data_IF_023300613164
#
_entry.id   IF_023300613164
#
_cell.length_a   1.000
_cell.length_b   1.000
_cell.length_c   1.000
_cell.angle_alpha   90.00
_cell.angle_beta   90.00
_cell.angle_gamma   90.00
#
_symmetry.space_group_name_H-M   'P 1'
#
loop_
_entity.id
_entity.type
_entity.pdbx_description
1 polymer ?
#
# COMPACT_ATOMS: atom_id res chain seq x y z
N UNK A 1 6.79 57.02 35.06
CA UNK A 1 8.05 56.63 34.77
C UNK A 1 8.39 55.43 35.65
N UNK A 2 9.03 54.13 35.25
CA UNK A 2 9.39 53.24 33.76
C UNK A 2 9.31 51.89 34.28
N UNK A 3 8.69 51.63 33.01
CA UNK A 3 8.60 49.86 32.24
C UNK A 3 9.84 49.72 32.09
N UNK A 4 10.16 48.61 32.80
CA UNK A 4 11.67 47.75 32.94
C UNK A 4 11.35 46.82 31.89
N UNK A 5 12.07 47.28 30.41
CA UNK A 5 12.24 46.01 29.69
C UNK A 5 12.94 45.67 30.50
N UNK A 6 12.44 43.76 30.69
CA UNK A 6 13.39 43.03 30.70
C UNK A 6 14.25 42.68 29.01
N UNK A 7 14.96 42.90 28.89
CA UNK A 7 16.47 42.80 27.93
C UNK A 7 16.53 41.13 28.10
N UNK A 8 15.79 40.26 26.64
CA UNK A 8 16.71 39.35 26.66
C UNK A 8 18.34 38.92 26.99
N UNK A 9 19.05 37.65 27.66
CA UNK A 9 19.99 37.81 27.71
C UNK A 9 20.61 37.47 26.63
N UNK A 10 22.45 37.65 26.04
CA UNK A 10 22.77 36.99 25.27
C UNK A 10 22.79 35.32 25.54
N UNK A 11 23.05 35.30 26.85
CA UNK A 11 22.63 33.96 27.25
C UNK A 11 21.61 32.74 26.68
N UNK A 12 20.67 33.84 26.66
CA UNK A 12 19.13 33.67 26.19
C UNK A 12 19.14 33.11 24.70
N UNK A 13 19.44 34.06 24.30
CA UNK A 13 19.47 33.99 22.67
C UNK A 13 20.77 32.83 22.38
N UNK A 14 21.87 32.93 23.03
CA UNK A 14 22.86 31.54 22.50
C UNK A 14 22.07 30.55 23.25
N UNK A 15 21.38 30.16 24.14
CA UNK A 15 20.84 28.92 24.65
C UNK A 15 19.49 28.31 23.83
N UNK A 16 19.06 29.55 22.97
CA UNK A 16 17.81 29.11 22.01
C UNK A 16 18.43 29.05 21.09
N UNK A 17 19.92 29.03 20.45
CA UNK A 17 20.48 29.28 19.19
C UNK A 17 20.95 27.98 19.42
N UNK A 18 21.54 27.62 20.43
CA UNK A 18 21.74 25.94 20.84
C UNK A 18 20.74 25.09 20.50
N UNK A 19 19.50 25.22 20.98
CA UNK A 19 18.57 25.01 21.16
C UNK A 19 18.10 24.34 19.83
N UNK A 20 18.12 25.21 19.06
CA UNK A 20 18.10 25.61 17.56
C UNK A 20 18.70 24.54 16.74
N UNK A 21 20.14 24.41 17.14
CA UNK A 21 21.00 23.62 16.12
C UNK A 21 20.66 22.24 16.97
N UNK A 22 20.30 21.62 18.07
CA UNK A 22 19.97 20.41 18.86
C UNK A 22 18.35 19.69 18.14
N UNK A 23 17.31 20.72 17.47
CA UNK A 23 16.62 20.37 16.90
C UNK A 23 16.59 20.00 14.99
N UNK A 24 17.37 18.94 15.41
CA UNK A 24 17.57 18.62 14.06
C UNK A 24 18.37 17.00 14.21
N UNK A 25 18.12 15.97 14.98
CA UNK A 25 18.37 14.43 14.64
C UNK A 25 17.79 14.67 13.46
N UNK A 26 18.60 14.75 11.77
CA UNK A 26 17.80 14.10 10.66
C UNK A 26 18.04 13.04 10.79
N UNK A 27 16.25 12.73 10.95
CA UNK A 27 15.49 11.19 10.68
C UNK A 27 16.43 10.49 9.83
N UNK A 28 17.13 9.98 9.87
CA UNK A 28 17.81 8.77 9.26
C UNK A 28 16.80 7.56 8.72
N UNK A 29 16.92 8.50 6.99
CA UNK A 29 16.56 7.36 6.01
C UNK A 29 16.77 5.40 6.24
N UNK A 30 15.71 4.92 6.40
CA UNK A 30 16.46 3.22 6.35
C UNK A 30 16.62 3.43 4.63
N UNK A 31 17.17 2.32 4.79
CA UNK A 31 17.92 1.71 3.36
C UNK A 31 16.86 0.86 2.91
N UNK A 32 15.83 1.10 2.59
CA UNK A 32 15.22 0.08 1.94
C UNK A 32 14.93 0.19 0.75
N UNK A 33 14.32 -0.66 -0.70
CA UNK A 33 14.33 -0.45 -2.00
C UNK A 33 13.51 0.54 -1.90
N UNK A 34 13.36 1.61 -2.47
CA UNK A 34 12.26 2.15 -3.18
C UNK A 34 11.21 1.73 -4.13
N UNK A 35 9.98 2.26 -3.90
CA UNK A 35 8.86 1.77 -5.18
C UNK A 35 9.58 1.96 -6.74
N UNK A 36 9.09 1.03 -7.22
CA UNK A 36 9.44 1.58 -8.85
C UNK A 36 8.69 2.27 -9.53
N UNK A 37 8.69 2.49 -10.09
CA UNK A 37 8.15 3.68 -11.29
C UNK A 37 6.98 3.09 -11.94
N UNK A 38 5.72 3.89 -11.26
CA UNK A 38 4.38 2.62 -11.77
C UNK A 38 4.12 3.49 -13.03
N UNK A 39 2.82 2.73 -13.89
CA UNK A 39 2.68 3.35 -15.38
C UNK A 39 1.36 3.07 -15.57
N UNK A 40 0.31 2.58 -14.36
CA UNK A 40 -0.92 2.31 -14.02
C UNK A 40 -1.17 0.92 -14.63
N UNK A 41 -0.53 0.01 -14.94
CA UNK A 41 -0.85 -1.57 -15.45
C UNK A 41 -1.76 -2.07 -14.57
N UNK A 42 -2.75 -2.15 -14.55
CA UNK A 42 -3.54 -3.25 -13.62
C UNK A 42 -3.12 -4.87 -12.76
N UNK A 43 -1.80 -5.08 -14.14
CA UNK A 43 -1.40 -6.25 -13.34
C UNK A 43 -0.23 -5.93 -12.39
N UNK A 44 0.27 -4.61 -12.40
CA UNK A 44 1.22 -3.97 -11.26
C UNK A 44 0.84 -3.63 -10.08
N UNK A 45 -0.60 -3.00 -10.08
CA UNK A 45 -0.95 -2.08 -8.98
C UNK A 45 -0.67 -2.70 -7.83
N UNK A 46 -0.90 -4.32 -7.67
CA UNK A 46 -0.59 -4.61 -5.70
C UNK A 46 0.82 -4.59 -5.30
N UNK A 47 1.77 -4.74 -6.54
CA UNK A 47 2.99 -5.18 -6.22
C UNK A 47 3.53 -3.41 -5.96
N UNK A 48 2.83 -2.90 -6.75
CA UNK A 48 3.52 -1.24 -6.03
C UNK A 48 3.11 -0.52 -5.24
N UNK A 49 1.67 -1.02 -4.69
CA UNK A 49 1.23 -1.19 -3.70
C UNK A 49 1.91 -1.27 -2.01
N UNK A 50 2.73 -2.28 -2.58
CA UNK A 50 3.30 -3.39 -1.46
C UNK A 50 4.60 -3.02 -1.28
N UNK A 51 5.11 -2.37 -3.08
CA UNK A 51 6.47 -1.72 -2.38
C UNK A 51 6.60 -0.16 -1.96
N UNK A 52 4.92 0.51 -2.29
CA UNK A 52 5.17 1.65 -1.08
C UNK A 52 4.53 1.85 0.18
N UNK A 53 4.03 0.65 0.79
CA UNK A 53 3.43 0.41 2.01
C UNK A 53 5.03 -0.17 2.50
N UNK A 54 6.21 -0.96 2.13
CA UNK A 54 6.86 -1.25 2.68
C UNK A 54 7.50 -0.54 3.09
N UNK A 55 8.03 0.53 2.20
CA UNK A 55 8.99 1.94 2.17
C UNK A 55 8.45 3.08 3.03
N UNK A 56 6.74 2.94 3.01
CA UNK A 56 6.61 4.04 4.46
C UNK A 56 6.36 3.40 5.75
N UNK A 57 6.13 1.91 5.62
CA UNK A 57 6.69 1.06 7.21
C UNK A 57 8.10 0.89 7.68
N UNK A 58 8.87 1.25 6.58
CA UNK A 58 10.32 1.44 6.99
C UNK A 58 10.93 2.54 7.53
N UNK A 59 10.00 3.37 6.75
CA UNK A 59 10.37 5.61 7.11
C UNK A 59 9.45 6.09 7.79
N UNK A 60 8.12 5.13 8.54
CA UNK A 60 7.04 6.21 9.15
C UNK A 60 7.29 7.29 9.68
N UNK A 61 8.73 7.44 10.36
CA UNK A 61 8.91 8.63 11.23
C UNK A 61 9.06 9.76 10.11
N UNK A 62 9.29 9.90 8.46
CA UNK A 62 9.84 10.37 7.78
C UNK A 62 8.42 10.85 7.07
N UNK A 63 7.34 9.76 7.15
CA UNK A 63 6.17 10.40 6.64
C UNK A 63 4.90 10.64 7.40
N UNK A 64 4.94 10.94 8.30
CA UNK A 64 4.25 11.01 9.73
C UNK A 64 2.50 11.35 9.53
N UNK A 65 2.08 12.23 8.38
CA UNK A 65 1.05 12.47 8.19
C UNK A 65 0.91 11.87 6.87
N UNK A 66 -1.04 12.29 6.49
CA UNK A 66 -1.55 11.01 5.38
C UNK A 66 -1.02 12.14 3.90
N UNK A 67 -0.92 13.48 4.12
CA UNK A 67 -0.21 14.40 3.21
C UNK A 67 0.82 13.60 2.46
N UNK A 68 2.01 13.24 3.10
CA UNK A 68 3.38 13.16 3.40
C UNK A 68 3.41 11.31 2.61
N UNK A 69 2.84 10.93 3.20
CA UNK A 69 2.52 9.56 2.21
C UNK A 69 1.55 9.36 0.89
N UNK A 70 0.64 10.43 1.00
CA UNK A 70 -0.01 10.43 -0.73
C UNK A 70 0.65 10.98 -1.72
N UNK A 71 1.65 11.92 -1.20
CA UNK A 71 2.57 13.01 -2.19
C UNK A 71 3.71 12.41 -2.31
N UNK A 72 4.27 10.94 -1.58
CA UNK A 72 5.47 10.41 -1.40
C UNK A 72 4.75 9.13 -2.53
N UNK A 73 3.49 8.61 -2.49
CA UNK A 73 3.18 7.50 -3.64
C UNK A 73 2.76 8.38 -4.41
N UNK A 74 2.37 9.37 -4.93
CA UNK A 74 1.77 10.14 -6.39
C UNK A 74 3.44 10.60 -6.91
N UNK A 75 4.83 10.48 -6.44
CA UNK A 75 5.30 10.64 -7.14
C UNK A 75 6.58 9.70 -7.80
N UNK A 76 5.47 8.76 -7.56
CA UNK A 76 6.46 7.51 -8.33
C UNK A 76 5.53 7.07 -9.45
N UNK A 77 4.36 7.65 -9.97
CA UNK A 77 3.36 7.28 -10.75
C UNK A 77 3.41 8.43 -11.90
N UNK A 78 4.54 8.41 -12.62
CA UNK A 78 4.82 9.35 -13.09
C UNK A 78 4.72 8.62 -14.93
N UNK A 79 4.57 7.65 -15.10
CA UNK A 79 4.63 6.97 -16.53
C UNK A 79 3.74 6.63 -16.77
N UNK A 80 3.34 6.36 -17.95
CA UNK A 80 1.86 5.63 -18.76
C UNK A 80 0.31 6.78 -17.89
N UNK A 81 -0.87 5.95 -18.16
CA UNK A 81 -1.85 6.38 -17.60
C UNK A 81 -2.26 6.86 -15.99
N UNK A 82 -1.16 6.52 -15.47
CA UNK A 82 -0.56 6.49 -13.64
C UNK A 82 -0.37 8.56 -13.74
N UNK A 83 0.42 8.14 -14.71
CA UNK A 83 0.24 10.01 -14.86
C UNK A 83 -0.17 10.92 -14.79
N UNK A 84 -1.51 10.38 -15.58
CA UNK A 84 -2.47 11.78 -15.56
C UNK A 84 -3.32 11.79 -14.63
N UNK A 85 -3.52 10.83 -14.26
CA UNK A 85 -4.35 10.07 -12.76
C UNK A 85 -3.67 11.13 -11.60
N UNK A 86 -2.22 11.05 -11.34
CA UNK A 86 -1.62 11.42 -10.65
C UNK A 86 -1.26 12.95 -10.48
N UNK A 87 -1.63 14.05 -11.83
CA UNK A 87 -1.98 15.04 -12.02
C UNK A 87 -3.10 15.73 -11.92
N UNK A 88 -4.51 14.12 -11.94
CA UNK A 88 -5.50 15.05 -11.85
C UNK A 88 -5.57 14.94 -10.02
N UNK A 89 -5.03 14.07 -9.06
CA UNK A 89 -5.02 13.77 -7.75
C UNK A 89 -4.54 15.11 -7.23
N UNK A 90 -2.43 15.54 -7.83
CA UNK A 90 -2.42 16.43 -7.01
C UNK A 90 -3.11 17.74 -7.55
N UNK A 91 -3.47 18.25 -8.72
CA UNK A 91 -4.43 19.18 -8.69
C UNK A 91 -5.25 19.91 -7.37
N UNK A 92 -6.33 18.39 -7.34
CA UNK A 92 -7.14 18.37 -6.75
C UNK A 92 -7.16 18.29 -4.91
N UNK A 93 -5.80 17.95 -4.84
CA UNK A 93 -5.10 18.24 -3.28
C UNK A 93 -4.61 19.96 -3.35
N UNK A 94 -4.25 19.99 -3.81
CA UNK A 94 -3.79 21.49 -4.10
C UNK A 94 -4.53 22.39 -3.68
N UNK A 95 -5.82 22.36 -4.78
CA UNK A 95 -7.05 22.78 -4.42
C UNK A 95 -7.81 23.19 -2.74
N UNK A 96 -7.91 22.10 -2.72
CA UNK A 96 -8.20 21.50 -1.42
C UNK A 96 -7.46 22.26 0.13
N UNK A 97 -6.64 22.17 -0.37
CA UNK A 97 -5.74 23.34 0.43
C UNK A 97 -5.52 24.77 0.62
N UNK A 98 -5.41 25.13 -0.60
CA UNK A 98 -5.98 26.55 -0.43
C UNK A 98 -7.33 27.39 0.03
N UNK A 99 -8.27 26.17 -0.02
CA UNK A 99 -9.41 26.62 0.20
C UNK A 99 -9.44 26.17 2.06
N UNK A 100 -8.99 25.32 2.40
CA UNK A 100 -8.94 25.45 3.60
C UNK A 100 -8.09 25.93 5.02
N UNK A 101 -6.62 26.90 3.78
CA UNK A 101 -6.06 28.20 4.08
C UNK A 101 -7.14 29.28 4.08
N UNK A 102 -7.94 29.31 2.85
CA UNK A 102 -8.59 30.96 2.57
C UNK A 102 -9.80 30.99 3.86
N UNK A 103 -10.71 29.75 4.71
CA UNK A 103 -11.09 30.15 5.71
C UNK A 103 -10.48 30.53 7.08
N UNK A 104 -11.29 31.31 7.53
CA UNK A 104 -11.04 31.63 9.28
C UNK A 104 -10.92 30.43 10.08
N UNK A 105 -10.07 30.38 10.95
CA UNK A 105 -9.75 29.44 12.11
C UNK A 105 -11.00 29.09 12.91
N UNK A 106 -12.03 30.17 13.24
CA UNK A 106 -13.22 30.00 13.96
C UNK A 106 -14.61 29.41 12.79
N UNK A 107 -14.47 28.55 12.03
CA UNK A 107 -14.88 28.04 10.88
C UNK A 107 -15.41 26.82 11.12
N UNK A 108 -16.98 26.59 11.75
CA UNK A 108 -17.61 25.41 12.11
C UNK A 108 -17.72 24.25 11.45
N UNK A 109 -17.00 23.01 12.64
CA UNK A 109 -16.89 21.54 12.12
C UNK A 109 -17.40 21.30 10.85
N UNK A 110 -18.74 21.69 10.84
CA UNK A 110 -19.34 21.33 9.41
C UNK A 110 -18.97 21.80 8.22
N UNK A 111 -18.52 23.03 7.88
CA UNK A 111 -17.95 24.09 7.17
C UNK A 111 -16.34 23.61 6.84
N UNK A 112 -15.51 22.87 7.69
CA UNK A 112 -14.23 22.28 7.58
C UNK A 112 -14.09 21.79 6.19
N UNK A 113 -13.17 21.92 5.03
CA UNK A 113 -12.47 21.44 3.84
C UNK A 113 -12.41 20.69 4.51
N UNK A 114 -12.72 19.48 3.69
CA UNK A 114 -12.38 17.77 3.74
C UNK A 114 -10.66 17.66 3.24
N UNK A 115 -9.38 17.47 3.58
CA UNK A 115 -8.68 17.01 2.92
C UNK A 115 -8.32 15.27 2.94
N UNK A 116 -8.13 14.99 1.90
CA UNK A 116 -8.03 13.48 1.21
C UNK A 116 -6.99 12.66 2.61
N UNK A 117 -7.63 11.83 3.06
CA UNK A 117 -6.81 10.75 3.84
C UNK A 117 -6.35 9.63 3.05
N UNK A 118 -5.29 8.72 3.81
CA UNK A 118 -4.70 8.03 3.33
C UNK A 118 -5.38 6.94 2.87
N UNK A 119 -6.24 6.79 3.70
CA UNK A 119 -7.43 5.32 3.23
C UNK A 119 -8.28 5.76 2.39
N UNK A 120 -8.63 7.29 2.07
CA UNK A 120 -9.56 7.32 1.03
C UNK A 120 -9.00 7.15 -0.28
N UNK A 121 -7.65 7.50 -0.35
CA UNK A 121 -6.08 7.55 -1.53
C UNK A 121 -6.13 6.33 -1.52
N UNK A 122 -5.99 5.17 -1.17
CA UNK A 122 -5.58 4.02 -1.01
C UNK A 122 -6.98 3.70 -2.03
N UNK A 123 -8.58 4.00 -1.21
CA UNK A 123 -9.73 3.44 -1.82
C UNK A 123 -9.58 3.74 -3.81
N UNK A 124 -9.32 5.38 -3.84
CA UNK A 124 -9.49 5.95 -5.18
C UNK A 124 -8.56 4.99 -5.82
N UNK A 125 -7.51 4.58 -5.73
CA UNK A 125 -6.52 3.71 -6.12
C UNK A 125 -6.91 2.63 -6.61
N UNK A 126 -7.52 2.12 -5.68
CA UNK A 126 -7.78 0.50 -6.10
C UNK A 126 -8.94 0.43 -7.22
N UNK A 127 -9.76 1.59 -6.71
CA UNK A 127 -10.79 1.98 -8.14
C UNK A 127 -10.66 2.06 -9.04
N UNK A 128 -9.66 3.03 -9.45
CA UNK A 128 -8.80 3.32 -10.70
C UNK A 128 -7.97 1.99 -11.23
N UNK A 129 -7.48 1.58 -10.92
CA UNK A 129 -5.89 0.88 -10.92
C UNK A 129 -6.09 -1.26 -10.43
N UNK A 130 -7.07 -1.17 -9.49
CA UNK A 130 -7.18 -2.57 -9.24
C UNK A 130 -8.09 -3.12 -10.13
N UNK A 131 -8.12 -4.47 -10.58
CA UNK A 131 -9.30 -5.25 -10.60
C UNK A 131 -10.45 -5.51 -9.65
N UNK A 132 -11.43 -4.80 -9.62
CA UNK A 132 -12.40 -4.82 -9.06
C UNK A 132 -12.67 -6.69 -8.49
N UNK A 133 -12.30 -7.33 -9.05
CA UNK A 133 -12.77 -8.58 -8.38
C UNK A 133 -10.84 -9.71 -8.35
N UNK A 134 -10.45 -9.39 -7.52
CA UNK A 134 -8.62 -10.10 -7.16
C UNK A 134 -9.26 -11.42 -6.87
N UNK A 135 -10.21 -11.84 -5.86
CA UNK A 135 -10.90 -12.99 -5.58
C UNK A 135 -11.14 -13.74 -6.60
N UNK A 136 -12.47 -13.13 -7.84
CA UNK A 136 -12.56 -13.53 -9.22
C UNK A 136 -11.38 -14.11 -10.02
N UNK A 137 -10.72 -13.17 -10.10
CA UNK A 137 -9.58 -13.50 -10.90
C UNK A 137 -8.52 -14.29 -10.24
N UNK A 138 -8.53 -14.87 -8.81
CA UNK A 138 -7.24 -15.99 -8.31
C UNK A 138 -8.67 -16.91 -8.53
N UNK A 139 -9.73 -17.43 -8.26
CA UNK A 139 -10.62 -18.11 -8.52
C UNK A 139 -10.44 -18.95 -9.76
N UNK A 140 -10.80 -18.08 -10.89
CA UNK A 140 -10.62 -18.22 -12.21
C UNK A 140 -9.28 -18.77 -12.76
N UNK A 141 -8.22 -18.15 -12.50
CA UNK A 141 -7.16 -18.92 -12.52
C UNK A 141 -6.74 -20.12 -11.63
N UNK A 142 -7.28 -20.47 -10.89
CA UNK A 142 -7.08 -21.60 -9.99
C UNK A 142 -7.97 -22.64 -10.77
N UNK A 143 -9.35 -22.08 -11.22
CA UNK A 143 -10.28 -23.34 -11.87
C UNK A 143 -9.64 -23.59 -12.73
N UNK A 144 -8.63 -23.00 -13.85
CA UNK A 144 -8.20 -23.36 -15.28
C UNK A 144 -6.38 -24.08 -14.81
N UNK A 145 -5.82 -24.04 -13.59
CA UNK A 145 -4.58 -24.10 -12.73
C UNK A 145 -4.84 -25.78 -13.45
N UNK A 146 -3.63 -26.35 -14.13
CA UNK A 146 -3.19 -27.73 -14.33
C UNK A 146 -1.52 -27.89 -14.30
N UNK A 147 -1.02 -28.81 -13.63
CA UNK A 147 -0.11 -29.48 -13.19
C UNK A 147 0.82 -29.41 -14.86
N UNK A 148 0.14 -30.48 -15.66
CA UNK A 148 0.54 -30.64 -16.98
C UNK A 148 1.37 -31.23 -16.98
N UNK A 149 2.45 -30.77 -17.81
CA UNK A 149 4.27 -31.46 -17.67
C UNK A 149 5.22 -30.42 -16.38
N UNK A 150 4.34 -29.44 -15.94
CA UNK A 150 5.29 -29.00 -14.37
C UNK A 150 5.84 -29.67 -13.26
N UNK A 151 6.90 -29.55 -13.20
CA UNK A 151 7.12 -29.90 -11.82
C UNK A 151 5.91 -30.00 -10.45
N UNK A 152 5.98 -31.17 -9.84
CA UNK A 152 4.93 -31.04 -8.99
C UNK A 152 4.74 -29.69 -7.83
N UNK A 153 6.25 -29.76 -7.57
CA UNK A 153 6.61 -28.63 -6.57
C UNK A 153 6.35 -27.14 -7.67
N UNK A 154 6.31 -26.44 -8.50
CA UNK A 154 5.73 -25.52 -9.42
C UNK A 154 4.58 -25.44 -9.37
N UNK A 155 4.16 -26.45 -9.10
CA UNK A 155 2.67 -26.30 -9.35
C UNK A 155 1.62 -26.14 -8.24
N UNK A 156 2.25 -26.31 -7.20
CA UNK A 156 1.94 -26.18 -5.51
C UNK A 156 2.24 -25.03 -5.02
N UNK A 157 3.18 -24.63 -5.76
CA UNK A 157 3.78 -23.27 -5.77
C UNK A 157 2.64 -22.08 -5.82
N UNK A 158 1.72 -22.59 -7.60
CA UNK A 158 0.97 -21.54 -8.24
C UNK A 158 0.05 -21.92 -7.51
N UNK A 159 -0.41 -22.71 -7.11
CA UNK A 159 -1.43 -23.34 -6.42
C UNK A 159 -1.83 -22.31 -5.05
N UNK A 160 -0.78 -22.22 -4.08
CA UNK A 160 -0.33 -21.48 -2.96
C UNK A 160 -0.94 -20.09 -3.34
N UNK A 161 -0.02 -19.97 -4.08
CA UNK A 161 -0.28 -17.94 -4.20
C UNK A 161 -1.69 -17.88 -5.36
N UNK A 162 -2.16 -18.69 -5.77
CA UNK A 162 -4.05 -18.38 -6.32
C UNK A 162 -4.56 -18.50 -4.90
N UNK A 163 -4.17 -19.64 -3.85
CA UNK A 163 -5.58 -20.24 -2.83
C UNK A 163 -5.29 -18.77 -1.88
N UNK A 164 -3.97 -18.12 -1.88
CA UNK A 164 -4.05 -16.10 -0.90
C UNK A 164 -5.38 -15.93 -1.39
N UNK A 165 -5.56 -15.39 -2.09
CA UNK A 165 -6.38 -14.26 -3.07
C UNK A 165 -7.67 -15.07 -3.14
N UNK A 166 -8.09 -16.35 -3.09
CA UNK A 166 -9.35 -16.70 -3.50
C UNK A 166 -10.43 -17.21 -2.87
N UNK A 167 -10.18 -16.68 -2.10
CA UNK A 167 -11.47 -16.55 -0.37
C UNK A 167 -12.16 -17.94 -0.29
N UNK A 168 -11.95 -19.16 -1.01
CA UNK A 168 -12.09 -20.00 -1.16
C UNK A 168 -11.55 -20.92 -0.07
N UNK A 169 -12.90 -22.34 0.72
CA UNK A 169 -12.70 -22.72 1.55
C UNK A 169 -11.68 -23.93 1.83
N UNK A 170 -10.73 -24.85 2.94
CA UNK A 170 -10.22 -25.71 2.54
C UNK A 170 -11.11 -26.83 1.59
N UNK A 171 -12.00 -26.95 1.73
CA UNK A 171 -12.73 -27.86 1.17
C UNK A 171 -12.61 -27.74 -0.65
N UNK A 172 -13.23 -26.19 -0.97
CA UNK A 172 -12.85 -25.84 -2.43
C UNK A 172 -11.27 -25.95 -2.86
N UNK A 173 -10.56 -25.42 -1.87
CA UNK A 173 -9.41 -25.65 -2.44
C UNK A 173 -8.91 -26.96 -3.02
N UNK A 174 -9.08 -28.44 -1.61
CA UNK A 174 -8.56 -29.08 -1.90
C UNK A 174 -9.28 -29.97 -3.32
N UNK A 175 -10.48 -29.75 -3.72
CA UNK A 175 -11.43 -30.62 -4.69
C UNK A 175 -10.43 -29.33 -6.22
N UNK A 176 -9.91 -28.27 -6.20
CA UNK A 176 -9.48 -27.32 -7.16
C UNK A 176 -8.03 -28.17 -7.30
N UNK A 177 -7.47 -28.37 -6.64
CA UNK A 177 -5.97 -28.95 -5.96
C UNK A 177 -5.76 -30.10 -6.93
N UNK A 178 -6.67 -31.33 -6.89
CA UNK A 178 -7.07 -32.47 -6.98
C UNK A 178 -7.38 -32.64 -8.51
N UNK A 179 -8.21 -31.29 -8.88
CA UNK A 179 -8.61 -31.20 -10.39
C UNK A 179 -8.16 -30.57 -10.95
N UNK A 180 -6.31 -30.30 -10.83
CA UNK A 180 -5.49 -29.42 -11.61
C UNK A 180 -4.15 -30.37 -11.20
N UNK A 181 -4.20 -31.31 -10.39
CA UNK A 181 -2.74 -32.70 -10.67
C UNK A 181 -2.77 -33.08 -11.92
N UNK A 182 -1.36 -33.99 -11.94
CA UNK A 182 -1.27 -35.03 -12.98
C UNK A 182 -2.13 -36.31 -12.66
N UNK A 183 -2.51 -37.18 -13.77
CA UNK A 183 -3.45 -37.99 -13.47
C UNK A 183 -2.60 -39.26 -12.75
N UNK A 184 -1.85 -39.59 -13.20
CA UNK A 184 -0.70 -40.47 -11.83
C UNK A 184 -0.39 -40.07 -10.77
N UNK A 185 -0.46 -39.04 -10.21
CA UNK A 185 -0.50 -38.27 -9.23
C UNK A 185 -1.68 -38.12 -8.35
N UNK A 186 -2.85 -37.12 -9.13
CA UNK A 186 -4.50 -37.66 -8.58
C UNK A 186 -4.77 -39.75 -8.30
N UNK A 187 -4.48 -40.26 -9.00
CA UNK A 187 -4.55 -41.60 -8.89
C UNK A 187 -3.85 -41.90 -7.46
N UNK A 188 -2.70 -41.68 -7.25
CA UNK A 188 -1.72 -42.14 -5.61
C UNK A 188 -2.51 -41.52 -4.70
N UNK A 189 -3.13 -39.85 -4.73
CA UNK A 189 -3.80 -39.14 -3.82
C UNK A 189 -4.76 -39.82 -3.08
N UNK A 190 -5.49 -40.76 -4.29
CA UNK A 190 -6.56 -41.24 -4.51
C UNK A 190 -6.97 -42.54 -3.56
N UNK A 191 -5.67 -43.21 -3.08
CA UNK A 191 -5.39 -44.20 -3.17
C UNK A 191 -5.23 -44.01 -1.14
N UNK A 192 -5.14 -42.87 -1.12
CA UNK A 192 -4.75 -43.01 0.80
C UNK A 192 -5.90 -42.87 1.23
N UNK A 193 -6.25 -43.50 1.92
CA UNK A 193 -7.31 -44.09 2.48
C UNK A 193 -7.84 -42.62 4.00
N UNK A 194 -6.83 -41.72 4.63
CA UNK A 194 -7.23 -40.34 4.98
C UNK A 194 -6.69 -39.19 4.08
N UNK A 195 -7.67 -38.81 3.56
CA UNK A 195 -8.17 -37.39 2.86
C UNK A 195 -7.45 -36.31 3.82
N UNK A 196 -7.01 -35.55 3.27
CA UNK A 196 -6.57 -34.01 4.20
C UNK A 196 -7.96 -33.41 4.24
N UNK A 197 -7.82 -32.95 5.17
CA UNK A 197 -8.91 -32.05 5.46
C UNK A 197 -8.62 -30.22 5.62
N UNK A 198 -7.40 -30.06 5.15
CA UNK A 198 -6.23 -28.58 5.23
C UNK A 198 -5.51 -28.77 4.11
N UNK A 199 -5.38 -27.64 3.78
CA UNK A 199 -4.54 -27.37 2.37
C UNK A 199 -2.99 -27.36 3.36
N UNK A 200 -2.86 -26.79 4.10
CA UNK A 200 -1.53 -26.60 4.81
C UNK A 200 -1.80 -27.60 5.88
N UNK A 201 -0.24 -28.39 6.30
CA UNK A 201 0.30 -29.57 6.67
C UNK A 201 1.01 -28.84 8.09
#
# INVERSE_FOLDING_TARGET
MTTQQTGTSLEDLISALRALQTNGERKKENKVAVPNSYDGSASKASTFLMEVDLYLMANDTLYPTDKDKILFTLSYMKDGHAAKWMKAKTDKYKQALKEKQAKPSDTKPEDQIHLMMWEEFLEDFKKAFQPVDMGTNACLKMKNLKQNKKHVDEYITDFRLLALDSEYDNRALIDHFMAGLHPALLKSCLAISDHPSMIEG
#
